data_IF_123030981942
#
_entry.id   IF_123030981942
#
_cell.length_a   1.000
_cell.length_b   1.000
_cell.length_c   1.000
_cell.angle_alpha   90.00
_cell.angle_beta   90.00
_cell.angle_gamma   90.00
#
_symmetry.space_group_name_H-M   'P 1'
#
loop_
_entity.id
_entity.type
_entity.pdbx_description
1 polymer ?
#
# COMPACT_ATOMS: atom_id res chain seq x y z
N UNK A 1 -19.45 3.74 8.42
CA UNK A 1 -19.03 2.65 9.49
C UNK A 1 -21.06 2.37 9.04
N UNK A 2 -22.03 2.57 8.21
CA UNK A 2 -23.22 2.43 8.38
C UNK A 2 -23.67 1.41 7.59
N UNK A 3 -23.36 0.49 7.41
CA UNK A 3 -23.65 -0.72 6.41
C UNK A 3 -25.02 -1.84 6.95
N UNK A 4 -25.16 -2.75 5.67
CA UNK A 4 -26.74 -2.55 5.48
C UNK A 4 -26.57 -4.62 6.27
N UNK A 5 -25.81 -4.55 6.74
CA UNK A 5 -25.69 -5.16 8.07
C UNK A 5 -26.10 -4.92 8.99
N UNK A 6 -26.06 -4.14 9.94
CA UNK A 6 -26.23 -3.45 10.75
C UNK A 6 -27.98 -2.61 10.43
N UNK A 7 -28.47 -2.62 8.74
CA UNK A 7 -29.68 -2.52 8.39
C UNK A 7 -30.44 -4.03 8.89
N UNK A 8 -30.28 -5.13 8.54
CA UNK A 8 -30.47 -6.70 8.93
C UNK A 8 -31.00 -6.32 10.43
N UNK A 9 -30.14 -6.34 11.03
CA UNK A 9 -29.82 -6.37 12.88
C UNK A 9 -30.68 -5.44 12.95
N UNK A 10 -30.48 -4.00 12.82
CA UNK A 10 -31.62 -2.89 13.08
C UNK A 10 -33.50 -3.25 12.72
N UNK A 11 -33.85 -3.67 11.82
CA UNK A 11 -35.06 -4.31 11.28
C UNK A 11 -35.25 -5.11 12.57
N UNK A 12 -35.01 -5.69 13.30
CA UNK A 12 -34.77 -6.56 14.48
C UNK A 12 -35.72 -5.50 15.79
N UNK A 13 -34.86 -4.28 15.72
CA UNK A 13 -35.55 -3.52 17.23
C UNK A 13 -36.83 -2.60 16.81
N UNK A 14 -37.24 -2.31 15.56
CA UNK A 14 -38.11 -1.57 15.12
C UNK A 14 -39.57 -1.83 14.69
N UNK A 15 -39.44 -3.62 14.36
CA UNK A 15 -41.09 -3.95 13.99
C UNK A 15 -41.82 -4.62 14.80
N UNK A 16 -41.70 -4.49 16.17
CA UNK A 16 -42.48 -5.39 17.21
C UNK A 16 -43.83 -4.24 17.56
N UNK A 17 -45.06 -4.51 16.66
CA UNK A 17 -45.95 -4.88 17.14
C UNK A 17 -45.90 -5.78 18.44
N UNK A 18 -45.72 -5.36 19.38
CA UNK A 18 -45.84 -5.87 21.01
C UNK A 18 -47.34 -6.60 20.75
N UNK A 19 -47.65 -7.76 20.09
CA UNK A 19 -48.75 -8.72 20.26
C UNK A 19 -48.09 -9.31 21.44
N UNK A 20 -48.68 -9.66 22.47
CA UNK A 20 -48.62 -10.35 23.15
C UNK A 20 -49.91 -11.24 23.27
N UNK A 21 -49.58 -12.26 21.70
CA UNK A 21 -50.57 -12.92 21.72
C UNK A 21 -50.43 -14.43 22.48
N UNK A 22 -50.92 -14.14 23.70
CA UNK A 22 -51.33 -15.51 24.69
C UNK A 22 -52.29 -16.45 23.89
N UNK A 23 -51.53 -16.88 23.16
CA UNK A 23 -52.18 -18.36 22.22
C UNK A 23 -52.05 -19.29 23.28
N UNK A 24 -53.30 -20.09 23.51
CA UNK A 24 -52.74 -21.11 24.19
C UNK A 24 -52.84 -21.96 22.92
N UNK A 25 -52.03 -23.37 23.63
CA UNK A 25 -51.62 -24.42 22.71
C UNK A 25 -50.31 -24.83 22.33
N UNK A 26 -49.13 -25.65 22.62
CA UNK A 26 -49.00 -27.15 23.12
C UNK A 26 -47.60 -27.49 23.42
N UNK A 27 -47.94 -28.28 24.53
CA UNK A 27 -46.37 -28.48 25.48
C UNK A 27 -45.18 -29.09 25.32
N UNK A 28 -44.51 -28.27 25.64
CA UNK A 28 -42.93 -29.09 26.14
C UNK A 28 -41.86 -28.98 25.09
N UNK A 29 -40.39 -28.77 25.10
CA UNK A 29 -39.63 -29.60 26.45
C UNK A 29 -39.69 -28.84 28.11
N UNK A 30 -39.87 -29.85 29.19
CA UNK A 30 -39.37 -29.65 30.64
C UNK A 30 -39.53 -28.50 31.17
N UNK A 31 -40.23 -27.98 32.11
CA UNK A 31 -40.36 -27.67 33.32
C UNK A 31 -40.04 -25.88 33.38
N UNK A 32 -40.54 -24.97 32.47
CA UNK A 32 -40.63 -24.04 32.24
C UNK A 32 -42.31 -24.15 33.63
N UNK A 33 -42.10 -23.37 34.74
CA UNK A 33 -42.77 -22.72 35.36
C UNK A 33 -44.19 -21.90 34.51
N UNK A 34 -45.49 -22.41 34.58
CA UNK A 34 -46.41 -21.55 33.60
C UNK A 34 -46.21 -19.76 34.50
N UNK A 35 -45.73 -19.36 34.03
CA UNK A 35 -45.48 -18.03 34.18
C UNK A 35 -47.04 -17.27 34.43
N UNK A 36 -47.52 -16.49 35.91
CA UNK A 36 -48.75 -16.07 36.08
C UNK A 36 -48.59 -14.39 36.43
N UNK A 37 -49.47 -13.88 36.35
CA UNK A 37 -49.65 -12.18 37.22
C UNK A 37 -49.83 -13.38 38.45
N UNK A 38 -49.15 -12.46 39.55
CA UNK A 38 -49.24 -12.19 41.18
C UNK A 38 -50.69 -11.29 41.27
N UNK A 39 -51.03 -10.68 40.81
CA UNK A 39 -52.89 -10.15 40.44
C UNK A 39 -53.36 -9.70 39.61
N UNK A 40 -54.04 -9.09 39.63
CA UNK A 40 -55.13 -8.71 38.41
C UNK A 40 -54.36 -7.34 38.97
N UNK A 41 -54.39 -6.36 39.73
CA UNK A 41 -53.32 -5.22 39.47
C UNK A 41 -51.50 -5.58 38.81
N UNK A 42 -51.04 -6.59 39.18
CA UNK A 42 -49.67 -6.44 38.44
C UNK A 42 -50.18 -6.37 36.75
N UNK A 43 -51.33 -7.50 36.10
CA UNK A 43 -52.11 -7.43 34.80
C UNK A 43 -51.92 -5.90 34.30
N UNK A 44 -52.88 -5.03 35.34
CA UNK A 44 -53.14 -3.83 34.52
C UNK A 44 -51.97 -2.48 34.73
N UNK A 45 -51.05 -2.90 35.23
CA UNK A 45 -49.83 -2.32 35.51
C UNK A 45 -48.67 -2.68 34.33
N UNK A 46 -49.17 -3.98 33.53
CA UNK A 46 -48.40 -4.31 32.37
C UNK A 46 -49.30 -3.80 31.10
N UNK A 47 -50.88 -4.07 31.47
CA UNK A 47 -51.81 -3.04 30.63
C UNK A 47 -51.18 -1.62 30.57
N UNK A 48 -50.90 -0.48 31.56
CA UNK A 48 -50.69 0.85 31.67
C UNK A 48 -49.38 0.72 30.68
N UNK A 49 -48.41 -0.10 30.43
CA UNK A 49 -47.10 -0.14 30.07
C UNK A 49 -47.30 -0.09 28.44
N UNK A 50 -48.03 -1.16 27.73
CA UNK A 50 -48.54 -1.45 26.97
C UNK A 50 -49.02 0.43 26.19
N UNK A 51 -50.09 0.87 27.13
CA UNK A 51 -51.05 1.74 26.38
C UNK A 51 -50.17 2.90 26.50
N UNK A 52 -49.22 3.23 26.87
CA UNK A 52 -47.89 4.29 27.36
C UNK A 52 -47.44 4.88 25.85
N UNK A 53 -47.34 5.86 25.86
CA UNK A 53 -46.37 6.29 25.12
C UNK A 53 -45.09 5.90 25.11
N UNK A 54 -44.03 6.37 23.77
CA UNK A 54 -42.88 5.56 24.43
C UNK A 54 -41.81 6.62 25.20
N UNK A 55 -42.48 7.74 25.85
CA UNK A 55 -41.35 8.15 26.35
C UNK A 55 -41.72 7.95 28.05
N UNK A 56 -43.33 7.64 28.15
CA UNK A 56 -43.93 7.03 29.29
C UNK A 56 -43.95 5.48 29.74
N UNK A 57 -43.49 4.83 28.54
CA UNK A 57 -43.43 3.25 28.61
C UNK A 57 -41.86 2.96 30.45
N UNK A 58 -41.19 3.88 29.82
CA UNK A 58 -40.12 3.87 31.46
C UNK A 58 -40.70 3.92 32.56
N UNK A 59 -41.44 4.99 32.82
CA UNK A 59 -41.99 5.37 33.90
C UNK A 59 -42.85 4.25 34.40
N UNK A 60 -44.01 3.86 33.38
CA UNK A 60 -44.86 2.09 33.57
C UNK A 60 -44.05 1.31 34.13
N UNK A 61 -43.12 1.34 33.59
CA UNK A 61 -42.39 -0.21 33.72
C UNK A 61 -41.10 0.06 34.94
N UNK A 62 -40.95 1.41 35.67
CA UNK A 62 -40.69 1.57 37.18
C UNK A 62 -41.67 1.33 38.02
N UNK A 63 -43.17 1.58 37.50
CA UNK A 63 -44.30 1.73 38.69
C UNK A 63 -44.41 0.03 38.46
N UNK A 64 -44.78 -0.61 37.76
CA UNK A 64 -44.45 -2.36 37.17
C UNK A 64 -43.04 -2.84 38.21
N UNK A 65 -42.29 -2.44 38.23
CA UNK A 65 -40.96 -3.07 38.96
C UNK A 65 -41.01 -2.82 40.89
N UNK A 66 -41.57 -1.53 40.71
CA UNK A 66 -41.55 -1.30 42.51
C UNK A 66 -42.49 -2.03 42.97
N UNK A 67 -43.90 -1.89 41.96
CA UNK A 67 -44.76 -2.85 42.80
C UNK A 67 -44.63 -4.12 43.07
N UNK A 68 -44.04 -5.16 41.65
CA UNK A 68 -44.56 -6.29 41.69
C UNK A 68 -42.79 -6.44 41.77
N UNK A 69 -41.86 -6.41 42.39
CA UNK A 69 -39.85 -6.85 42.00
C UNK A 69 -40.00 -8.64 41.61
N UNK A 70 -40.90 -9.17 42.77
CA UNK A 70 -40.64 -10.31 42.82
C UNK A 70 -41.66 -11.17 41.73
N UNK A 71 -41.78 -10.46 40.36
CA UNK A 71 -42.54 -10.68 39.37
C UNK A 71 -42.11 -11.96 38.46
N UNK A 72 -43.20 -13.03 38.08
CA UNK A 72 -42.43 -14.12 36.90
C UNK A 72 -42.37 -14.18 36.17
N UNK A 73 -42.41 -12.49 35.42
CA UNK A 73 -42.22 -11.60 34.58
C UNK A 73 -41.13 -10.49 34.45
N UNK A 74 -40.45 -11.00 35.43
CA UNK A 74 -39.11 -9.66 36.02
C UNK A 74 -38.50 -9.71 34.82
N UNK A 75 -37.98 -10.90 33.90
CA UNK A 75 -37.12 -10.57 32.97
C UNK A 75 -37.31 -10.72 31.82
N UNK A 76 -38.78 -10.39 30.94
CA UNK A 76 -39.34 -9.99 30.17
C UNK A 76 -39.46 -8.26 30.91
N UNK A 77 -39.52 -7.98 31.75
CA UNK A 77 -39.64 -6.54 32.44
C UNK A 77 -38.29 -5.71 31.89
N UNK A 78 -37.06 -6.28 32.45
CA UNK A 78 -35.86 -5.73 32.43
C UNK A 78 -35.78 -6.04 30.36
N UNK A 79 -36.10 -7.27 29.46
CA UNK A 79 -35.88 -6.77 28.23
C UNK A 79 -36.93 -6.07 27.62
N UNK A 80 -38.31 -5.27 27.72
CA UNK A 80 -39.23 -4.52 27.54
C UNK A 80 -37.94 -2.49 27.83
N UNK A 81 -37.34 -2.96 29.34
CA UNK A 81 -36.43 -1.47 29.29
C UNK A 81 -35.07 -1.23 27.95
N UNK A 82 -35.03 -2.42 27.98
CA UNK A 82 -33.32 -2.36 26.63
C UNK A 82 -34.51 -1.75 25.50
N UNK A 83 -35.57 -2.29 25.26
CA UNK A 83 -36.53 -2.22 23.59
C UNK A 83 -37.07 -0.68 23.45
N UNK A 84 -37.13 0.05 25.00
CA UNK A 84 -37.79 1.19 25.07
C UNK A 84 -36.67 2.15 25.05
N UNK A 85 -35.59 1.94 25.58
CA UNK A 85 -34.56 2.83 25.50
C UNK A 85 -33.77 2.88 24.18
N UNK A 86 -34.14 1.90 23.09
CA UNK A 86 -33.56 1.32 21.95
C UNK A 86 -34.54 2.39 20.98
N UNK A 87 -35.58 2.20 21.14
CA UNK A 87 -37.04 2.85 20.66
C UNK A 87 -36.78 4.70 20.94
N UNK A 88 -36.48 4.82 21.67
CA UNK A 88 -36.30 6.16 22.50
C UNK A 88 -34.88 6.57 22.44
N UNK A 89 -34.03 6.06 21.21
CA UNK A 89 -32.57 6.55 21.35
C UNK A 89 -31.91 6.66 22.72
N UNK A 90 -31.85 6.35 23.34
CA UNK A 90 -31.15 6.46 24.80
C UNK A 90 -30.14 5.28 24.59
N UNK A 91 -29.45 5.31 23.92
CA UNK A 91 -27.92 4.40 23.60
C UNK A 91 -27.34 4.16 24.78
N UNK A 92 -27.04 4.71 25.38
CA UNK A 92 -26.01 4.69 26.91
C UNK A 92 -27.04 3.49 28.13
N UNK A 93 -28.13 3.99 27.71
CA UNK A 93 -29.09 3.45 28.70
C UNK A 93 -29.49 2.50 28.62
N UNK A 94 -29.45 2.02 26.81
CA UNK A 94 -29.78 0.20 26.06
C UNK A 94 -28.25 -0.21 26.20
N UNK A 95 -27.20 -0.06 26.09
CA UNK A 95 -25.99 -0.33 26.42
C UNK A 95 -25.96 -1.08 27.49
N UNK A 96 -25.91 0.02 28.80
CA UNK A 96 -25.57 -0.47 29.99
C UNK A 96 -26.94 -1.34 30.24
N UNK A 97 -27.88 -1.50 30.44
CA UNK A 97 -28.86 -2.16 30.56
C UNK A 97 -28.78 -3.65 29.29
N UNK A 98 -28.16 -3.59 28.29
CA UNK A 98 -28.08 -4.79 27.85
C UNK A 98 -26.69 -5.77 28.32
N UNK A 99 -25.64 -4.87 28.86
CA UNK A 99 -24.66 -5.31 30.02
C UNK A 99 -25.19 -6.22 31.01
N UNK A 100 -26.23 -5.08 31.64
CA UNK A 100 -26.93 -5.59 33.32
C UNK A 100 -27.79 -7.13 32.61
N UNK A 101 -28.56 -7.29 31.63
CA UNK A 101 -29.19 -8.49 31.39
C UNK A 101 -27.95 -9.35 31.07
N UNK A 102 -27.23 -9.32 30.18
CA UNK A 102 -25.96 -10.50 30.52
C UNK A 102 -25.22 -11.09 31.52
N UNK A 103 -25.20 -10.80 32.46
CA UNK A 103 -24.35 -11.06 33.83
C UNK A 103 -25.33 -12.31 33.88
N UNK A 104 -26.76 -12.50 34.06
CA UNK A 104 -27.50 -13.66 34.35
C UNK A 104 -28.04 -14.46 32.90
N UNK A 105 -28.47 -13.75 32.05
CA UNK A 105 -28.50 -14.44 30.31
C UNK A 105 -27.49 -14.07 29.76
N UNK A 106 -26.24 -15.05 29.67
CA UNK A 106 -25.36 -14.80 28.90
C UNK A 106 -25.63 -15.16 27.12
N UNK A 107 -26.58 -15.69 26.98
CA UNK A 107 -27.34 -15.80 25.59
C UNK A 107 -28.11 -15.19 25.41
N UNK A 108 -28.60 -14.02 25.81
CA UNK A 108 -29.65 -13.27 25.55
C UNK A 108 -29.61 -12.23 24.20
N UNK A 109 -30.00 -12.86 23.05
CA UNK A 109 -29.82 -12.44 21.78
C UNK A 109 -29.91 -10.80 21.62
N UNK A 110 -30.61 -10.43 22.26
CA UNK A 110 -31.10 -8.55 22.00
C UNK A 110 -30.34 -7.96 22.37
N UNK A 111 -29.33 -8.31 24.14
CA UNK A 111 -28.31 -7.74 24.48
C UNK A 111 -27.21 -7.54 23.78
N UNK A 112 -26.79 -9.41 23.50
CA UNK A 112 -25.22 -9.52 22.49
C UNK A 112 -25.76 -8.58 21.36
N UNK A 113 -27.16 -8.33 20.27
CA UNK A 113 -27.12 -7.61 19.62
C UNK A 113 -26.89 -6.38 19.74
N UNK A 114 -27.58 -5.87 20.69
CA UNK A 114 -27.40 -4.39 21.00
C UNK A 114 -25.90 -3.64 21.64
N UNK A 115 -25.11 -4.77 22.24
CA UNK A 115 -24.12 -4.57 22.99
C UNK A 115 -22.91 -4.34 21.22
N UNK A 116 -23.42 -4.79 20.17
CA UNK A 116 -22.52 -4.82 18.91
C UNK A 116 -22.80 -3.87 17.85
N UNK A 117 -24.04 -3.25 17.95
CA UNK A 117 -24.63 -2.40 17.79
C UNK A 117 -24.29 -0.59 18.18
N UNK A 118 -24.61 -0.53 19.51
CA UNK A 118 -24.21 0.23 20.12
C UNK A 118 -22.79 1.27 20.65
N UNK A 119 -21.93 0.41 20.86
CA UNK A 119 -20.94 0.73 21.39
C UNK A 119 -20.19 1.82 20.27
N UNK A 120 -20.84 1.89 18.82
CA UNK A 120 -20.59 2.51 18.03
C UNK A 120 -21.13 3.77 18.45
N UNK A 121 -22.51 3.97 19.04
CA UNK A 121 -22.78 4.76 18.89
C UNK A 121 -22.95 6.08 20.24
N UNK A 122 -21.61 5.06 21.26
CA UNK A 122 -21.37 5.82 22.60
C UNK A 122 -20.57 7.38 22.26
N UNK A 123 -20.65 8.22 23.07
CA UNK A 123 -20.17 9.90 23.06
C UNK A 123 -18.35 9.25 22.48
N UNK A 124 -18.02 9.56 21.65
CA UNK A 124 -16.42 9.14 21.04
C UNK A 124 -15.61 10.07 21.79
N UNK A 125 -14.11 9.35 22.32
CA UNK A 125 -14.09 8.27 22.67
C UNK A 125 -15.18 7.78 23.69
N UNK A 126 -15.47 6.20 22.97
CA UNK A 126 -16.29 5.86 23.80
C UNK A 126 -14.91 5.22 25.21
N UNK A 127 -15.90 5.24 26.50
CA UNK A 127 -14.67 5.16 27.82
C UNK A 127 -14.06 3.53 28.11
N UNK A 128 -13.35 3.22 28.36
CA UNK A 128 -12.27 1.82 28.33
C UNK A 128 -13.33 0.85 28.87
N UNK A 129 -14.17 1.31 29.87
CA UNK A 129 -14.99 0.36 30.42
C UNK A 129 -16.15 -0.16 28.99
N UNK A 130 -16.69 0.58 28.55
CA UNK A 130 -17.30 0.89 27.19
C UNK A 130 -16.79 -0.51 26.68
N UNK A 131 -15.36 -0.40 25.92
CA UNK A 131 -14.43 -1.41 25.40
C UNK A 131 -14.39 -2.55 25.99
N UNK A 132 -14.17 -2.58 27.18
CA UNK A 132 -14.15 -3.95 27.92
C UNK A 132 -15.26 -4.65 27.94
N UNK A 133 -16.51 -4.25 27.70
CA UNK A 133 -18.01 -4.62 27.63
C UNK A 133 -17.93 -5.26 26.37
N UNK A 134 -17.90 -4.19 25.31
CA UNK A 134 -17.70 -5.24 23.68
C UNK A 134 -16.99 -6.05 23.33
N UNK A 135 -15.99 -6.24 23.82
CA UNK A 135 -14.70 -6.93 24.02
C UNK A 135 -15.25 -8.29 24.52
N UNK A 136 -15.57 -8.56 25.90
CA UNK A 136 -16.17 -9.19 26.47
C UNK A 136 -17.00 -10.07 25.70
N UNK A 137 -18.17 -9.30 25.60
CA UNK A 137 -19.24 -10.05 24.79
C UNK A 137 -19.08 -10.46 23.07
N UNK A 138 -18.64 -9.60 22.39
CA UNK A 138 -18.13 -10.02 20.92
C UNK A 138 -17.16 -11.23 21.13
N UNK A 139 -16.06 -11.51 21.91
CA UNK A 139 -15.16 -12.72 22.22
C UNK A 139 -16.20 -13.43 22.34
N UNK A 140 -16.50 -13.26 23.65
CA UNK A 140 -18.28 -14.50 24.14
C UNK A 140 -18.84 -15.30 22.90
N UNK A 141 -19.59 -14.30 22.45
CA UNK A 141 -20.39 -14.75 21.04
C UNK A 141 -19.42 -15.70 19.90
N UNK A 142 -19.10 -14.84 19.70
CA UNK A 142 -17.44 -15.85 18.53
C UNK A 142 -17.35 -16.95 19.38
N UNK A 143 -16.70 -17.28 20.02
CA UNK A 143 -16.58 -18.94 20.86
C UNK A 143 -17.60 -19.40 21.49
N UNK A 144 -18.79 -19.23 21.55
CA UNK A 144 -19.65 -20.27 21.74
C UNK A 144 -21.42 -19.64 20.04
N UNK A 145 -21.26 -19.47 19.04
CA UNK A 145 -22.37 -18.86 18.24
C UNK A 145 -23.09 -20.16 18.18
N UNK A 146 -22.93 -21.12 18.36
CA UNK A 146 -23.94 -22.79 18.39
C UNK A 146 -24.60 -22.23 19.64
N UNK A 147 -23.90 -21.96 20.63
CA UNK A 147 -24.84 -21.92 21.98
C UNK A 147 -25.42 -20.75 21.81
N UNK A 148 -25.25 -20.19 21.92
CA UNK A 148 -26.23 -18.61 21.66
C UNK A 148 -27.11 -18.66 20.17
N UNK A 149 -26.95 -19.31 19.02
CA UNK A 149 -27.82 -19.44 18.39
C UNK A 149 -28.88 -20.99 18.73
N UNK A 150 -28.56 -21.88 19.53
CA UNK A 150 -29.56 -22.93 20.07
C UNK A 150 -30.90 -22.66 19.94
N UNK A 151 -31.58 -23.54 19.31
CA UNK A 151 -33.09 -23.57 18.73
C UNK A 151 -33.85 -22.59 20.44
N UNK A 152 -33.33 -23.34 21.34
CA UNK A 152 -34.03 -23.05 22.75
C UNK A 152 -33.48 -21.22 23.62
N UNK A 153 -32.61 -20.41 22.47
CA UNK A 153 -32.66 -19.39 22.89
C UNK A 153 -33.15 -18.35 21.68
N UNK A 154 -33.84 -18.90 20.87
CA UNK A 154 -34.18 -18.19 19.72
C UNK A 154 -35.58 -17.16 20.39
N UNK A 155 -35.70 -16.14 20.15
CA UNK A 155 -36.83 -15.34 20.81
C UNK A 155 -38.33 -15.57 20.01
N UNK A 156 -39.40 -15.82 20.45
CA UNK A 156 -40.36 -15.98 20.07
C UNK A 156 -40.97 -15.57 19.06
N UNK A 157 -40.80 -14.15 19.15
CA UNK A 157 -40.94 -13.61 17.54
C UNK A 157 -40.20 -13.30 16.36
N UNK A 158 -38.93 -14.23 16.69
CA UNK A 158 -37.88 -14.59 15.70
C UNK A 158 -38.43 -15.70 15.42
N UNK A 159 -38.94 -16.01 13.49
CA UNK A 159 -39.08 -17.07 12.63
C UNK A 159 -37.59 -17.95 12.60
N UNK A 160 -38.07 -19.26 12.87
CA UNK A 160 -37.06 -20.26 12.51
C UNK A 160 -35.57 -19.62 11.02
N UNK A 161 -36.77 -19.72 9.88
CA UNK A 161 -35.84 -19.40 8.84
C UNK A 161 -34.90 -17.61 9.19
N UNK A 162 -35.12 -16.94 9.58
CA UNK A 162 -34.72 -15.74 10.32
C UNK A 162 -33.61 -15.78 10.88
N UNK A 163 -33.82 -16.31 11.91
CA UNK A 163 -32.86 -17.30 12.87
C UNK A 163 -31.48 -17.47 12.34
N UNK A 164 -32.05 -18.44 11.35
CA UNK A 164 -30.82 -19.32 10.80
C UNK A 164 -30.21 -18.25 10.12
N UNK A 165 -30.51 -17.17 9.64
CA UNK A 165 -29.85 -16.11 8.86
C UNK A 165 -28.73 -14.73 9.72
N UNK A 166 -29.44 -14.88 10.92
CA UNK A 166 -29.21 -14.46 11.76
C UNK A 166 -27.47 -14.65 12.46
N UNK A 167 -27.42 -15.80 12.38
CA UNK A 167 -26.22 -16.31 13.02
C UNK A 167 -25.25 -15.80 12.44
N UNK A 168 -24.87 -16.39 11.27
CA UNK A 168 -23.49 -15.64 10.43
C UNK A 168 -23.66 -14.28 10.25
N UNK A 169 -24.57 -13.19 10.06
CA UNK A 169 -24.20 -11.71 10.36
C UNK A 169 -24.11 -11.88 11.51
N UNK A 170 -24.05 -12.16 13.12
CA UNK A 170 -23.76 -11.86 14.17
C UNK A 170 -22.56 -12.25 14.47
N UNK A 171 -22.01 -13.62 13.41
CA UNK A 171 -20.61 -13.17 13.71
C UNK A 171 -19.54 -12.82 13.25
N UNK A 172 -19.97 -11.80 11.94
CA UNK A 172 -20.20 -10.84 10.93
C UNK A 172 -19.55 -9.48 12.28
N UNK A 173 -20.66 -9.06 12.98
CA UNK A 173 -20.94 -8.35 14.08
C UNK A 173 -19.63 -8.02 14.82
N UNK A 174 -19.69 -9.39 15.71
CA UNK A 174 -18.42 -9.53 16.29
C UNK A 174 -17.16 -9.49 16.31
N UNK A 175 -16.78 -9.62 15.12
CA UNK A 175 -15.50 -9.78 14.37
C UNK A 175 -15.45 -8.39 14.13
N UNK A 176 -16.11 -7.92 13.77
CA UNK A 176 -16.09 -6.33 13.26
C UNK A 176 -15.73 -5.05 14.74
N UNK A 177 -16.30 -5.34 15.44
CA UNK A 177 -16.99 -4.73 17.05
C UNK A 177 -15.35 -5.13 17.86
N UNK A 178 -14.84 -6.61 17.14
CA UNK A 178 -13.55 -6.49 17.95
C UNK A 178 -12.49 -6.23 17.45
N UNK A 179 -12.40 -6.50 16.26
CA UNK A 179 -11.34 -5.72 15.38
C UNK A 179 -11.43 -3.82 15.62
N UNK A 180 -12.61 -3.27 15.74
CA UNK A 180 -13.05 -1.53 15.93
C UNK A 180 -12.08 -1.55 17.63
N UNK A 181 -13.09 -2.57 18.39
CA UNK A 181 -11.84 -1.87 20.40
C UNK A 181 -10.64 -2.17 20.13
N UNK A 182 -10.23 -2.72 19.13
CA UNK A 182 -8.40 -2.96 19.32
C UNK A 182 -7.92 -1.38 18.51
N UNK A 183 -8.60 -1.39 17.37
CA UNK A 183 -8.64 0.06 16.86
C UNK A 183 -8.68 0.75 17.75
N UNK A 184 -9.86 1.36 18.46
CA UNK A 184 -9.84 2.39 19.07
C UNK A 184 -8.74 2.40 20.38
N UNK A 185 -8.59 1.11 21.17
CA UNK A 185 -7.76 1.34 22.08
C UNK A 185 -5.54 1.13 21.37
N UNK A 186 -5.73 1.62 19.93
CA UNK A 186 -3.98 1.37 19.43
C UNK A 186 -3.30 0.18 19.48
N UNK A 187 -3.67 -1.25 19.76
CA UNK A 187 -3.36 -2.17 20.22
C UNK A 187 -3.43 -3.36 18.76
N UNK A 188 -2.36 -2.02 17.93
CA UNK A 188 -1.58 -2.33 16.77
C UNK A 188 -1.70 -3.75 16.41
N UNK A 189 -1.26 -4.59 17.25
CA UNK A 189 -0.41 -6.03 16.70
C UNK A 189 -2.41 -6.93 16.65
N UNK A 190 -2.74 -6.69 17.68
CA UNK A 190 -4.61 -7.27 17.95
C UNK A 190 -5.31 -6.78 16.96
N UNK A 191 -5.19 -5.43 16.41
CA UNK A 191 -6.20 -4.71 15.47
C UNK A 191 -5.69 -5.04 13.95
N UNK A 192 -4.88 -5.28 13.34
CA UNK A 192 -4.00 -6.25 12.62
C UNK A 192 -4.94 -7.28 12.37
N UNK A 193 -4.62 -8.93 13.63
CA UNK A 193 -5.15 -9.77 13.50
C UNK A 193 -6.77 -9.85 12.96
N UNK A 194 -7.44 -8.86 13.64
CA UNK A 194 -8.69 -9.24 13.89
C UNK A 194 -9.56 -8.44 12.86
N UNK A 195 -8.94 -7.51 12.26
CA UNK A 195 -9.59 -6.53 10.92
C UNK A 195 -9.13 -7.39 10.01
N UNK A 196 -7.75 -8.07 9.60
CA UNK A 196 -7.42 -9.39 9.13
C UNK A 196 -8.30 -10.25 8.93
N UNK A 197 -9.05 -10.67 10.11
CA UNK A 197 -10.05 -11.84 10.22
C UNK A 197 -11.64 -10.98 9.24
N UNK A 198 -12.00 -9.82 9.91
CA UNK A 198 -13.01 -9.30 9.53
C UNK A 198 -13.23 -9.15 7.57
N UNK A 199 -12.00 -8.89 7.32
CA UNK A 199 -12.01 -8.65 5.57
C UNK A 199 -11.94 -10.02 5.60
N UNK A 200 -11.60 -11.12 5.91
CA UNK A 200 -11.86 -12.44 5.14
C UNK A 200 -13.42 -12.94 5.36
N UNK A 201 -13.85 -12.45 6.55
CA UNK A 201 -15.75 -12.74 6.41
C UNK A 201 -16.04 -11.89 5.26
N UNK A 202 -16.00 -10.36 5.14
CA UNK A 202 -16.88 -9.46 3.97
C UNK A 202 -15.42 -8.29 3.39
N UNK A 203 -14.87 -8.91 2.46
CA UNK A 203 -13.90 -8.24 1.91
C UNK A 203 -14.48 -6.75 1.13
N UNK A 204 -15.60 -6.34 1.13
CA UNK A 204 -16.03 -4.99 0.90
C UNK A 204 -16.11 -3.82 1.38
N UNK A 205 -15.43 -4.35 2.90
CA UNK A 205 -15.24 -3.12 3.54
C UNK A 205 -14.19 -2.07 3.63
N UNK A 206 -14.05 -1.36 2.73
CA UNK A 206 -13.02 -0.29 2.25
C UNK A 206 -12.26 0.74 3.49
N UNK A 207 -13.77 0.57 4.48
CA UNK A 207 -13.07 1.30 5.64
C UNK A 207 -12.32 0.68 6.82
N UNK A 208 -12.40 -0.42 6.44
CA UNK A 208 -11.64 -1.34 7.41
C UNK A 208 -10.49 -1.90 7.01
N UNK A 209 -10.18 -2.14 5.63
CA UNK A 209 -9.06 -2.01 4.84
C UNK A 209 -8.33 -0.76 4.82
N UNK A 210 -8.91 0.66 4.84
CA UNK A 210 -8.02 1.97 5.40
C UNK A 210 -7.60 1.68 6.82
N UNK A 211 -8.37 0.93 7.84
CA UNK A 211 -7.94 0.85 9.52
C UNK A 211 -6.56 0.01 9.30
N UNK A 212 -6.63 -1.29 8.37
CA UNK A 212 -5.51 -2.40 8.54
C UNK A 212 -3.95 -1.67 7.77
N UNK A 213 -4.45 -0.95 6.82
CA UNK A 213 -2.99 -0.04 6.49
C UNK A 213 -2.80 0.67 7.46
N UNK A 214 -3.54 1.44 8.11
CA UNK A 214 -3.19 2.38 8.70
C UNK A 214 -2.66 1.35 10.30
N UNK A 215 -3.05 0.50 11.08
CA UNK A 215 -2.12 -0.77 11.48
C UNK A 215 -1.38 -1.28 11.22
N UNK A 216 -0.77 -1.54 10.30
CA UNK A 216 0.03 -1.92 9.78
C UNK A 216 1.39 -1.19 9.69
N UNK A 217 0.79 0.12 9.14
CA UNK A 217 2.05 1.24 8.97
C UNK A 217 2.90 1.70 10.28
N UNK A 218 1.64 1.65 11.38
CA UNK A 218 1.87 1.94 12.83
C UNK A 218 3.13 0.98 13.61
N UNK A 219 3.28 -0.19 13.02
CA UNK A 219 4.15 -1.04 13.17
C UNK A 219 5.75 -1.34 12.81
N UNK A 220 5.64 -0.19 12.15
CA UNK A 220 6.83 -0.01 10.65
C UNK A 220 8.46 -0.03 11.44
N UNK A 221 8.57 0.73 12.77
CA UNK A 221 9.20 0.68 13.12
C UNK A 221 9.86 -0.39 13.74
N UNK A 222 9.14 -1.61 14.05
CA UNK A 222 9.75 -2.92 14.76
C UNK A 222 9.91 -4.21 13.54
N UNK A 223 8.72 -3.43 12.37
CA UNK A 223 8.48 -4.65 11.48
C UNK A 223 8.52 -3.47 10.05
N UNK A 224 9.21 -3.73 9.63
CA UNK A 224 9.39 -2.73 8.22
C UNK A 224 8.88 -3.45 7.16
N UNK A 225 8.48 -4.60 7.24
CA UNK A 225 8.14 -5.97 6.11
C UNK A 225 6.50 -5.28 6.01
N UNK A 226 5.86 -4.71 7.55
CA UNK A 226 4.75 -4.62 6.76
C UNK A 226 4.05 -3.39 6.12
N UNK A 227 5.44 -2.24 6.18
CA UNK A 227 5.47 -0.99 4.91
C UNK A 227 4.40 -1.35 3.91
N UNK A 228 5.01 -2.55 2.84
CA UNK A 228 4.51 -2.84 1.69
C UNK A 228 2.65 -3.02 1.90
N UNK A 229 2.51 -4.21 2.86
CA UNK A 229 1.28 -4.96 2.72
C UNK A 229 0.47 -3.27 3.52
N UNK A 230 0.95 -2.81 4.51
CA UNK A 230 -0.25 -1.08 4.78
C UNK A 230 -0.02 -0.27 3.64
N UNK A 231 0.47 -0.05 2.76
CA UNK A 231 0.45 0.74 1.46
C UNK A 231 -0.40 -0.05 0.19
N UNK A 232 -0.54 -1.66 0.73
CA UNK A 232 -1.50 -2.54 -0.42
C UNK A 232 -3.16 -1.51 0.50
N UNK A 233 -2.82 -2.17 1.74
CA UNK A 233 -4.52 -2.01 1.91
C UNK A 233 -5.13 -0.40 1.99
N UNK A 234 -4.38 0.78 2.06
CA UNK A 234 -4.31 2.06 1.56
C UNK A 234 -4.75 1.56 0.27
N UNK A 235 -4.29 1.41 -0.36
CA UNK A 235 -3.96 1.34 -2.31
C UNK A 235 -5.78 0.78 -2.24
N UNK A 236 -6.26 -0.36 -1.64
CA UNK A 236 -7.19 -1.15 -1.90
C UNK A 236 -8.55 -0.14 -1.16
N UNK A 237 -8.33 0.44 -0.27
CA UNK A 237 -9.56 1.48 0.68
C UNK A 237 -9.61 1.92 -0.51
N UNK A 238 -8.52 3.06 -1.23
CA UNK A 238 -8.64 4.12 -2.61
C UNK A 238 -9.09 3.78 -3.18
N UNK A 239 -9.06 2.44 -4.33
CA UNK A 239 -9.24 2.59 -5.40
C UNK A 239 -10.75 1.20 -5.71
N UNK A 240 -10.75 0.95 -4.28
CA UNK A 240 -12.19 0.17 -4.18
C UNK A 240 -13.39 0.71 -4.47
N UNK A 241 -14.25 0.44 -5.40
CA UNK A 241 -15.15 1.15 -5.85
C UNK A 241 -16.80 0.40 -5.96
N UNK A 242 -16.71 -0.49 -4.86
CA UNK A 242 -18.03 -1.34 -5.06
C UNK A 242 -18.87 -1.51 -4.28
N UNK A 243 -19.39 -2.19 -3.30
CA UNK A 243 -20.42 -2.10 -2.23
C UNK A 243 -19.30 -1.82 -0.68
N UNK A 244 -20.25 -1.10 0.06
CA UNK A 244 -19.22 -0.73 1.28
C UNK A 244 -17.67 -0.13 0.82
N UNK A 245 -17.63 0.74 -0.21
CA UNK A 245 -16.33 1.82 -0.50
C UNK A 245 -16.41 2.70 0.21
N UNK A 246 -15.60 3.13 0.53
CA UNK A 246 -15.48 5.17 0.78
C UNK A 246 -15.86 5.85 -0.14
N UNK A 247 -16.96 6.86 0.57
CA UNK A 247 -17.28 7.75 -0.15
C UNK A 247 -16.34 8.71 -0.98
N UNK A 248 -16.85 9.33 -2.63
CA UNK A 248 -15.66 9.47 -3.00
C UNK A 248 -14.33 10.44 -2.59
N UNK A 249 -14.64 11.53 -1.76
CA UNK A 249 -13.82 12.65 -1.25
C UNK A 249 -12.87 11.85 -0.39
N UNK A 250 -13.19 10.71 0.53
CA UNK A 250 -12.18 10.22 1.51
C UNK A 250 -11.67 8.91 0.47
N UNK A 251 -11.76 8.36 -0.50
CA UNK A 251 -11.23 7.34 -1.89
C UNK A 251 -10.35 8.88 -2.15
N UNK A 252 -10.19 10.05 -2.69
CA UNK A 252 -9.42 10.73 -3.36
C UNK A 252 -8.53 11.18 -1.84
N UNK A 253 -8.68 11.30 -1.01
CA UNK A 253 -7.72 11.51 0.56
C UNK A 253 -6.76 10.13 0.20
N UNK A 254 -7.35 9.01 0.80
CA UNK A 254 -7.00 7.81 0.84
C UNK A 254 -5.58 8.02 -0.07
N UNK A 255 -6.19 8.02 -1.69
CA UNK A 255 -5.09 7.76 -2.74
C UNK A 255 -4.05 8.95 -2.73
N UNK A 256 -4.30 10.58 -2.54
CA UNK A 256 -3.37 11.52 -2.21
C UNK A 256 -2.55 10.56 -1.35
N UNK A 257 -2.64 10.23 -0.30
CA UNK A 257 -1.80 9.33 1.41
C UNK A 257 -1.36 8.38 0.46
N UNK A 258 -1.61 7.61 0.34
CA UNK A 258 -0.94 6.29 -0.44
C UNK A 258 -0.13 6.53 -1.52
N UNK A 259 -0.17 7.43 -2.39
CA UNK A 259 0.21 7.36 -3.41
C UNK A 259 1.90 8.64 -2.30
N UNK A 260 1.72 9.62 -1.81
CA UNK A 260 2.46 10.35 -1.60
C UNK A 260 3.51 8.92 -0.39
N UNK A 261 2.82 8.33 0.45
CA UNK A 261 3.71 7.45 1.52
C UNK A 261 4.55 6.29 0.56
N UNK A 262 3.84 5.84 -0.71
CA UNK A 262 4.13 5.15 -1.93
C UNK A 262 5.99 5.91 -2.29
N UNK A 263 5.56 6.90 -2.67
CA UNK A 263 6.46 7.73 -3.35
C UNK A 263 7.97 8.17 -2.36
N UNK A 264 7.84 8.39 -1.09
CA UNK A 264 8.67 8.59 0.25
C UNK A 264 9.34 6.95 0.17
N UNK A 265 8.61 5.80 0.20
CA UNK A 265 9.15 4.81 0.40
C UNK A 265 9.79 3.87 -0.94
N UNK A 266 9.13 4.09 -1.88
CA UNK A 266 9.50 3.72 -3.40
C UNK A 266 11.12 5.11 -3.44
N UNK A 267 10.84 5.92 -3.49
CA UNK A 267 11.58 7.08 -3.99
C UNK A 267 11.22 7.81 -5.18
N UNK A 268 10.49 6.88 -5.85
CA UNK A 268 9.62 7.15 -7.37
C UNK A 268 8.57 6.97 -7.35
N UNK A 269 7.39 7.32 -8.24
CA UNK A 269 6.12 6.46 -8.81
C UNK A 269 6.23 5.18 -9.54
N UNK A 270 7.38 5.01 -10.00
CA UNK A 270 6.90 3.42 -10.56
C UNK A 270 6.89 2.40 -10.19
N UNK A 271 5.77 1.99 -10.81
CA UNK A 271 5.08 0.50 -10.02
C UNK A 271 3.96 0.96 -8.83
N UNK A 272 3.59 2.19 -9.27
CA UNK A 272 2.59 2.46 -8.35
C UNK A 272 1.26 2.23 -9.01
N UNK A 273 1.17 2.45 -10.66
CA UNK A 273 -0.09 2.32 -11.37
C UNK A 273 -0.45 0.53 -10.90
N UNK A 274 0.62 0.30 -10.82
CA UNK A 274 0.22 -1.35 -10.84
C UNK A 274 -0.21 -1.71 -9.88
N UNK A 275 0.52 -1.54 -8.45
CA UNK A 275 -0.20 -1.15 -7.35
C UNK A 275 -1.74 -0.95 -7.25
N UNK A 276 -2.03 0.12 -7.80
CA UNK A 276 -3.36 0.68 -7.68
C UNK A 276 -4.30 -0.06 -8.17
N UNK A 277 -3.83 -0.47 -9.64
CA UNK A 277 -4.65 -1.58 -10.11
C UNK A 277 -4.97 -3.15 -9.54
N UNK A 278 -3.74 -3.96 -8.78
CA UNK A 278 -3.96 -5.29 -8.48
C UNK A 278 -5.14 -4.84 -6.74
N UNK A 279 -4.42 -3.56 -6.51
CA UNK A 279 -5.13 -3.38 -5.12
C UNK A 279 -6.87 -3.02 -5.42
N UNK A 280 -7.49 -2.77 -6.60
CA UNK A 280 -8.86 -2.53 -6.84
C UNK A 280 -9.48 -3.82 -6.79
N UNK A 281 -8.66 -4.91 -7.53
CA UNK A 281 -9.65 -5.93 -7.52
C UNK A 281 -9.21 -6.73 -6.67
N UNK A 282 -8.19 -7.37 -5.74
CA UNK A 282 -7.70 -8.30 -4.82
C UNK A 282 -8.03 -7.32 -3.19
N UNK A 283 -9.06 -7.81 -2.32
CA UNK A 283 -9.08 -7.12 -1.39
C UNK A 283 -7.62 -7.30 -0.36
N UNK A 284 -6.66 -8.44 -0.71
CA UNK A 284 -5.01 -8.52 0.08
C UNK A 284 -3.97 -8.99 -1.27
N UNK A 285 -3.20 -8.35 -0.18
CA UNK A 285 -1.96 -8.73 -1.69
C UNK A 285 -1.94 -9.83 -1.94
N UNK A 286 -0.92 -10.23 -2.84
CA UNK A 286 -0.88 -12.03 -3.33
C UNK A 286 0.28 -12.32 -2.01
N UNK A 287 0.68 -13.62 -1.88
CA UNK A 287 1.85 -13.65 -1.33
C UNK A 287 2.62 -14.01 -1.37
N UNK A 288 3.79 -13.48 -0.44
CA UNK A 288 5.32 -12.91 -0.92
C UNK A 288 5.33 -11.33 -1.48
N UNK A 289 4.22 -10.56 -1.55
CA UNK A 289 4.03 -9.39 -2.30
C UNK A 289 4.93 -8.51 -1.31
N UNK A 290 5.70 -7.51 -2.11
CA UNK A 290 6.41 -6.49 -2.02
C UNK A 290 7.01 -5.28 -2.37
N UNK A 291 7.06 -4.28 -2.20
CA UNK A 291 7.60 -3.03 -2.84
C UNK A 291 9.19 -2.56 -2.62
N UNK A 292 9.81 -2.24 -3.48
CA UNK A 292 10.95 -1.85 -3.62
C UNK A 292 11.31 -0.84 -2.42
N UNK A 293 12.44 -0.87 -1.23
CA UNK A 293 12.23 1.04 -0.83
C UNK A 293 13.53 1.29 -1.45
N UNK A 294 13.54 2.79 -1.50
CA UNK A 294 14.08 3.89 -2.35
C UNK A 294 15.76 3.55 -1.09
N UNK A 295 16.24 3.12 -0.35
CA UNK A 295 17.53 2.43 0.39
C UNK A 295 17.57 1.40 -0.10
N UNK A 296 17.08 0.04 -0.66
CA UNK A 296 16.95 -0.94 -1.35
C UNK A 296 17.40 -1.08 -2.81
N UNK A 297 16.68 0.21 -3.53
CA UNK A 297 17.01 0.86 -4.79
C UNK A 297 18.53 1.60 -4.92
N UNK A 298 18.74 2.08 -4.17
CA UNK A 298 20.04 3.34 -3.58
C UNK A 298 21.26 1.93 -3.54
N UNK A 299 21.13 0.80 -2.73
CA UNK A 299 22.18 0.01 -2.57
C UNK A 299 22.61 -0.86 -3.76
N UNK A 300 21.13 -1.26 -4.42
CA UNK A 300 21.13 -2.17 -5.97
C UNK A 300 21.96 -1.06 -7.18
N UNK A 301 21.73 -0.01 -7.04
CA UNK A 301 22.22 0.73 -7.70
C UNK A 301 24.03 0.92 -7.29
N UNK A 302 24.15 1.48 -6.20
CA UNK A 302 25.57 1.20 -6.03
C UNK A 302 26.28 -0.15 -6.41
N UNK A 303 25.83 -0.75 -6.21
CA UNK A 303 26.51 -2.39 -6.66
C UNK A 303 26.17 -2.52 -8.04
N UNK A 304 25.70 -1.81 -8.55
CA UNK A 304 25.42 -2.46 -10.84
C UNK A 304 26.66 -1.23 -10.83
N UNK A 305 26.60 0.20 -10.17
CA UNK A 305 28.05 1.12 -10.72
C UNK A 305 28.95 0.66 -10.07
N UNK A 306 29.53 -0.42 -9.24
CA UNK A 306 30.73 -0.73 -8.57
C UNK A 306 30.78 -2.07 -9.54
N UNK A 307 30.30 -3.04 -9.90
CA UNK A 307 30.07 -3.67 -10.62
C UNK A 307 30.72 -3.10 -11.76
N UNK A 308 29.76 -2.21 -12.48
CA UNK A 308 30.33 -1.44 -14.03
C UNK A 308 31.80 -0.67 -13.87
N UNK A 309 31.98 -0.06 -12.93
CA UNK A 309 33.33 -0.19 -12.21
C UNK A 309 34.48 -0.84 -12.56
N UNK A 310 33.89 -2.10 -11.86
CA UNK A 310 35.16 -3.33 -11.66
C UNK A 310 35.43 -3.89 -13.05
N UNK A 311 34.14 -3.91 -13.82
CA UNK A 311 34.29 -4.29 -15.42
C UNK A 311 34.67 -3.63 -16.58
N UNK A 312 34.43 -2.28 -16.21
CA UNK A 312 34.96 -1.03 -17.12
C UNK A 312 36.06 -0.40 -16.38
N UNK A 313 36.67 -0.13 -16.14
CA UNK A 313 37.78 0.61 -14.84
C UNK A 313 38.11 1.73 -15.66
N UNK A 314 38.26 1.87 -17.06
CA UNK A 314 38.97 3.11 -18.00
C UNK A 314 37.99 3.81 -18.34
N UNK A 315 36.42 3.31 -18.20
CA UNK A 315 35.05 3.81 -18.50
C UNK A 315 34.51 4.77 -16.72
N UNK A 316 34.94 3.85 -15.86
CA UNK A 316 34.48 3.98 -14.30
C UNK A 316 35.44 5.47 -14.06
N UNK A 317 36.74 5.55 -14.87
CA UNK A 317 37.78 6.37 -14.35
C UNK A 317 37.33 7.74 -14.91
N UNK A 318 37.39 6.89 -16.48
CA UNK A 318 36.91 8.64 -17.48
C UNK A 318 35.63 9.59 -16.85
N UNK A 319 34.83 8.79 -16.61
CA UNK A 319 32.93 9.13 -16.00
C UNK A 319 33.10 9.96 -14.51
N UNK A 320 33.98 9.45 -13.67
CA UNK A 320 34.07 9.84 -12.40
C UNK A 320 34.98 10.99 -11.43
N UNK A 321 35.80 10.57 -12.39
CA UNK A 321 37.40 11.62 -12.24
C UNK A 321 37.12 12.66 -13.36
N UNK A 322 37.36 12.33 -14.48
CA UNK A 322 37.30 13.40 -15.73
C UNK A 322 35.80 14.07 -15.89
N UNK A 323 34.97 13.03 -16.16
CA UNK A 323 33.75 13.83 -16.84
C UNK A 323 32.83 14.63 -15.84
N UNK A 324 31.91 13.68 -15.38
CA UNK A 324 31.12 14.50 -13.85
C UNK A 324 32.15 15.56 -13.06
N UNK A 325 33.00 15.70 -12.89
CA UNK A 325 33.26 16.97 -12.38
C UNK A 325 33.70 18.12 -13.30
N UNK A 326 34.26 18.14 -14.21
CA UNK A 326 33.99 18.88 -15.48
C UNK A 326 32.71 19.63 -15.86
N UNK A 327 31.48 18.49 -16.01
CA UNK A 327 30.61 19.11 -15.84
C UNK A 327 29.50 19.86 -14.51
N UNK A 328 30.06 19.60 -13.58
CA UNK A 328 29.60 20.22 -12.39
C UNK A 328 29.78 21.82 -12.22
N UNK A 329 29.12 23.04 -11.37
CA UNK A 329 29.68 24.14 -11.24
C UNK A 329 30.89 24.08 -10.55
N UNK A 330 31.84 25.09 -11.32
CA UNK A 330 33.40 25.28 -11.12
C UNK A 330 34.00 23.50 -11.83
N UNK A 331 33.35 23.74 -13.27
CA UNK A 331 34.10 22.20 -13.48
C UNK A 331 35.52 23.32 -14.76
N UNK A 332 35.32 24.41 -14.63
CA UNK A 332 36.33 25.30 -15.56
C UNK A 332 37.72 25.75 -14.67
N UNK A 333 37.63 25.89 -13.49
CA UNK A 333 38.32 25.47 -12.38
C UNK A 333 39.03 24.65 -12.19
N UNK A 334 38.31 23.21 -12.11
CA UNK A 334 38.84 21.69 -11.73
C UNK A 334 39.37 21.29 -13.05
N UNK A 335 38.99 21.52 -14.62
CA UNK A 335 40.45 20.95 -15.44
C UNK A 335 41.01 21.92 -15.09
N UNK A 336 41.43 23.29 -15.02
CA UNK A 336 42.83 24.22 -15.16
C UNK A 336 43.48 23.47 -14.30
N UNK A 337 43.19 22.79 -12.85
CA UNK A 337 43.88 22.80 -11.28
C UNK A 337 43.80 21.13 -11.51
N UNK A 338 43.30 20.52 -12.15
CA UNK A 338 43.78 18.83 -11.80
C UNK A 338 43.62 17.91 -13.57
N UNK A 339 42.79 18.94 -14.54
CA UNK A 339 43.50 18.16 -15.82
C UNK A 339 43.80 18.39 -17.01
N UNK A 340 43.86 19.69 -16.43
CA UNK A 340 44.36 20.50 -17.62
C UNK A 340 46.58 20.19 -17.56
N UNK A 341 47.18 19.59 -18.30
CA UNK A 341 48.35 19.24 -18.46
C UNK A 341 48.48 18.09 -17.75
N UNK A 342 47.20 17.67 -17.26
CA UNK A 342 47.80 16.07 -16.88
C UNK A 342 48.01 14.86 -18.29
N UNK A 343 49.19 13.55 -17.53
CA UNK A 343 48.66 12.53 -18.65
C UNK A 343 47.63 11.89 -18.05
N UNK A 344 46.63 11.63 -19.10
CA UNK A 344 45.55 11.06 -18.67
C UNK A 344 45.24 9.60 -19.56
N UNK A 345 45.40 7.73 -19.12
CA UNK A 345 45.02 7.82 -17.70
C UNK A 345 46.07 7.72 -16.82
N UNK A 346 47.18 7.76 -17.22
CA UNK A 346 48.65 7.85 -16.06
C UNK A 346 48.72 6.84 -15.54
N UNK A 347 48.36 5.52 -15.95
CA UNK A 347 48.26 4.53 -14.36
C UNK A 347 47.30 4.50 -13.53
N UNK A 348 46.28 5.89 -13.49
CA UNK A 348 45.49 5.76 -12.32
C UNK A 348 44.45 4.81 -12.29
N UNK A 349 44.50 4.15 -11.08
CA UNK A 349 43.32 2.44 -10.58
C UNK A 349 43.62 1.57 -11.56
N UNK A 350 45.09 1.46 -12.16
CA UNK A 350 45.89 0.55 -13.03
C UNK A 350 45.23 0.79 -14.32
N UNK A 351 44.18 1.59 -14.81
CA UNK A 351 44.12 2.18 -15.89
C UNK A 351 45.05 2.69 -16.59
N UNK A 352 45.40 1.90 -17.85
CA UNK A 352 46.77 2.59 -18.86
C UNK A 352 46.55 3.40 -19.79
N UNK A 353 45.15 3.32 -20.24
CA UNK A 353 44.75 3.89 -21.39
C UNK A 353 43.04 3.76 -21.39
N UNK A 354 42.79 4.73 -21.89
CA UNK A 354 40.92 5.23 -21.98
C UNK A 354 40.76 4.46 -22.98
N UNK A 355 39.70 3.93 -23.65
CA UNK A 355 38.99 2.73 -24.57
C UNK A 355 38.17 4.00 -25.39
N UNK A 356 37.95 4.51 -26.89
CA UNK A 356 36.77 5.09 -27.55
C UNK A 356 36.80 4.73 -29.00
N UNK A 357 35.74 4.69 -29.09
CA UNK A 357 35.23 4.64 -30.93
C UNK A 357 35.63 5.59 -31.70
N UNK A 358 35.91 5.81 -32.98
CA UNK A 358 36.11 6.54 -33.74
C UNK A 358 34.72 7.06 -33.93
N UNK A 359 34.73 8.48 -33.94
CA UNK A 359 33.33 9.43 -34.57
C UNK A 359 33.81 9.90 -36.22
N UNK A 360 35.16 10.60 -35.91
CA UNK A 360 35.95 11.45 -37.34
C UNK A 360 36.71 11.26 -36.95
N UNK A 361 37.72 11.89 -38.37
CA UNK A 361 39.01 11.67 -38.26
C UNK A 361 39.50 13.32 -39.55
N UNK A 362 40.19 13.76 -38.58
CA UNK A 362 40.56 15.10 -39.50
C UNK A 362 42.29 15.18 -39.71
N UNK A 363 42.68 15.20 -41.28
CA UNK A 363 42.07 14.54 -42.44
C UNK A 363 41.84 13.01 -42.39
N UNK A 364 40.58 13.02 -43.37
CA UNK A 364 39.80 11.36 -43.08
C UNK A 364 40.92 10.44 -43.32
N UNK A 365 42.24 10.82 -44.14
CA UNK A 365 43.46 9.48 -44.51
C UNK A 365 44.83 10.94 -44.33
N UNK A 366 45.78 10.10 -43.54
CA UNK A 366 46.39 10.42 -42.67
C UNK A 366 46.01 11.51 -41.88
N UNK A 367 45.22 11.16 -40.61
CA UNK A 367 44.88 11.70 -39.94
C UNK A 367 46.17 12.72 -38.57
N UNK A 368 45.23 13.85 -38.72
CA UNK A 368 46.10 14.71 -37.29
C UNK A 368 45.12 14.86 -36.15
N UNK A 369 43.79 14.42 -36.06
CA UNK A 369 42.70 15.07 -35.45
C UNK A 369 41.91 13.57 -35.47
N UNK A 370 41.45 13.34 -34.10
CA UNK A 370 40.32 11.75 -33.95
C UNK A 370 39.74 12.34 -32.89
N UNK A 371 38.28 12.08 -33.19
CA UNK A 371 37.02 12.78 -32.42
C UNK A 371 36.46 11.30 -32.12
N UNK A 372 36.66 10.55 -30.60
CA UNK A 372 36.65 9.24 -29.97
C UNK A 372 35.24 9.90 -29.06
N UNK A 373 34.50 8.54 -29.38
CA UNK A 373 33.07 8.33 -28.19
C UNK A 373 33.94 7.73 -26.97
N UNK A 374 33.44 7.72 -26.38
CA UNK A 374 34.11 7.09 -25.04
C UNK A 374 32.58 6.01 -24.25
N UNK A 375 31.45 6.88 -24.29
CA UNK A 375 30.47 6.42 -23.03
C UNK A 375 29.37 6.31 -24.22
N UNK A 376 29.38 6.92 -24.90
CA UNK A 376 27.62 6.68 -25.90
C UNK A 376 28.37 6.78 -27.59
N UNK A 377 27.68 5.56 -28.11
CA UNK A 377 28.28 5.45 -29.77
C UNK A 377 27.53 6.74 -30.29
N UNK A 378 28.46 7.53 -31.35
CA UNK A 378 28.53 9.03 -31.86
C UNK A 378 28.00 9.88 -31.06
N UNK A 379 28.32 9.62 -29.83
CA UNK A 379 28.34 11.23 -28.83
C UNK A 379 29.94 11.45 -28.75
N UNK A 380 30.81 12.52 -28.98
CA UNK A 380 31.58 12.91 -29.24
C UNK A 380 32.13 13.62 -27.71
N UNK A 381 33.15 12.48 -26.87
CA UNK A 381 33.41 13.01 -25.59
C UNK A 381 35.15 13.71 -25.92
N UNK A 382 35.84 13.18 -27.04
CA UNK A 382 37.17 13.67 -26.67
C UNK A 382 37.56 14.17 -28.23
N UNK A 383 38.82 14.60 -28.45
CA UNK A 383 39.46 15.29 -29.46
C UNK A 383 40.93 14.48 -29.41
N UNK A 384 41.81 14.37 -29.78
CA UNK A 384 42.70 13.98 -29.64
C UNK A 384 43.21 14.28 -31.18
N UNK A 385 44.60 15.43 -30.68
CA UNK A 385 45.35 16.42 -31.15
C UNK A 385 46.20 15.64 -31.53
N UNK A 386 46.94 14.93 -32.64
CA UNK A 386 48.19 14.13 -32.91
C UNK A 386 49.85 14.82 -33.24
N UNK A 387 50.11 14.84 -32.41
CA UNK A 387 51.79 15.77 -32.46
C UNK A 387 52.41 15.58 -33.88
N UNK A 388 52.02 14.23 -34.54
CA UNK A 388 52.26 13.34 -36.10
C UNK A 388 51.20 12.82 -36.53
N UNK A 389 50.97 12.89 -37.57
CA UNK A 389 49.90 12.06 -38.59
C UNK A 389 49.80 10.47 -38.67
N UNK A 390 48.87 9.94 -38.07
CA UNK A 390 48.96 9.10 -38.21
C UNK A 390 48.98 8.27 -39.58
N UNK A 391 49.65 6.87 -40.08
CA UNK A 391 49.58 6.35 -41.51
C UNK A 391 48.01 5.74 -42.11
N UNK A 392 47.61 6.03 -42.63
CA UNK A 392 46.73 4.94 -43.80
C UNK A 392 45.33 6.21 -42.68
N UNK A 393 43.92 4.81 -42.54
CA UNK A 393 42.73 5.68 -42.00
C UNK A 393 42.27 4.42 -41.20
N UNK A 394 41.05 4.73 -40.70
CA UNK A 394 40.29 3.84 -39.92
C UNK A 394 38.71 4.02 -40.01
N UNK A 395 37.85 3.38 -39.86
CA UNK A 395 36.80 3.59 -40.12
C UNK A 395 35.75 4.10 -38.78
N UNK A 396 34.81 4.87 -38.85
CA UNK A 396 33.83 5.23 -37.90
C UNK A 396 33.52 4.01 -37.28
N UNK A 397 33.02 4.18 -36.28
CA UNK A 397 33.13 2.97 -35.18
C UNK A 397 33.66 1.60 -34.61
N UNK A 398 35.29 2.04 -35.44
CA UNK A 398 36.27 1.41 -35.23
C UNK A 398 36.98 1.91 -33.22
N UNK A 399 37.92 0.51 -33.16
CA UNK A 399 37.78 0.90 -31.69
C UNK A 399 39.57 1.27 -31.54
N UNK A 400 39.71 2.20 -30.63
CA UNK A 400 41.64 2.34 -30.45
C UNK A 400 41.51 2.44 -28.91
N UNK A 401 42.78 2.80 -28.63
CA UNK A 401 42.77 3.26 -27.07
C UNK A 401 43.68 4.15 -27.22
N UNK A 402 43.83 5.11 -26.21
CA UNK A 402 44.79 6.03 -25.91
C UNK A 402 45.37 6.72 -24.46
N UNK A 403 46.33 7.13 -23.88
CA UNK A 403 46.77 8.12 -23.26
C UNK A 403 47.25 9.13 -24.05
N UNK A 404 47.08 10.55 -22.82
CA UNK A 404 47.28 11.67 -23.86
C UNK A 404 47.31 12.69 -22.67
N UNK A 405 47.84 13.47 -22.64
CA UNK A 405 47.93 14.88 -21.92
C UNK A 405 46.07 15.63 -22.19
N UNK A 406 46.03 16.21 -21.51
CA UNK A 406 44.83 16.91 -21.63
C UNK A 406 45.00 18.48 -22.06
N UNK A 407 44.55 19.50 -22.85
CA UNK A 407 44.97 20.48 -22.90
C UNK A 407 43.81 21.63 -23.08
N UNK A 408 42.72 21.09 -23.46
CA UNK A 408 41.48 21.65 -23.49
C UNK A 408 40.30 21.55 -23.17
N UNK A 409 39.45 22.08 -22.92
CA UNK A 409 38.09 21.61 -22.68
C UNK A 409 36.82 22.43 -22.93
N UNK A 410 35.84 22.21 -23.31
CA UNK A 410 34.57 22.55 -23.79
C UNK A 410 33.28 21.92 -23.01
N UNK A 411 32.07 22.37 -22.50
CA UNK A 411 31.48 22.09 -21.36
C UNK A 411 30.38 21.74 -22.17
N UNK A 412 29.91 22.52 -23.14
CA UNK A 412 28.48 22.22 -24.30
C UNK A 412 28.97 22.90 -25.65
N UNK A 413 29.08 22.24 -26.72
CA UNK A 413 29.39 20.49 -26.66
C UNK A 413 29.80 20.27 -25.60
N UNK A 414 30.01 18.86 -24.80
CA UNK A 414 31.08 18.51 -24.11
C UNK A 414 32.47 18.05 -24.95
N UNK A 415 33.79 18.08 -24.73
CA UNK A 415 34.74 17.97 -25.80
C UNK A 415 35.86 17.81 -24.37
N UNK A 416 36.59 16.90 -24.01
CA UNK A 416 38.34 17.20 -23.82
C UNK A 416 39.01 16.85 -25.00
N UNK A 417 40.00 17.74 -25.41
CA UNK A 417 40.77 18.19 -26.34
C UNK A 417 42.35 17.47 -25.63
N UNK A 418 42.92 16.15 -26.29
CA UNK A 418 44.09 15.69 -25.61
C UNK A 418 45.16 16.06 -26.71
N UNK A 419 46.39 16.20 -26.17
CA UNK A 419 47.53 16.37 -27.14
C UNK A 419 48.08 14.52 -26.72
N UNK A 420 48.75 14.00 -27.94
CA UNK A 420 48.57 12.91 -28.03
C UNK A 420 49.76 12.58 -28.77
N UNK A 421 51.17 11.73 -29.08
CA UNK A 421 51.98 11.19 -29.24
C UNK A 421 51.38 9.98 -30.38
N UNK A 422 51.51 9.80 -31.30
CA UNK A 422 51.08 8.32 -31.98
C UNK A 422 51.28 6.89 -31.36
N UNK A 423 52.87 6.64 -30.57
CA UNK A 423 53.32 6.15 -30.07
C UNK A 423 52.47 5.28 -28.39
N UNK A 424 51.02 6.34 -28.51
CA UNK A 424 50.50 6.73 -26.79
C UNK A 424 49.16 5.75 -27.32
N UNK A 425 48.76 5.14 -28.91
CA UNK A 425 47.20 4.73 -29.31
C UNK A 425 47.90 3.64 -29.60
N UNK A 426 47.01 2.76 -29.15
CA UNK A 426 46.70 1.27 -28.96
C UNK A 426 45.51 0.98 -30.50
N UNK A 427 45.66 0.34 -31.16
CA UNK A 427 44.61 -0.11 -31.88
C UNK A 427 44.27 0.26 -33.07
N UNK A 428 45.26 0.95 -33.39
CA UNK A 428 45.45 1.96 -35.25
C UNK A 428 45.99 0.87 -36.10
N UNK A 429 45.02 0.34 -36.99
CA UNK A 429 44.94 -0.43 -38.37
C UNK A 429 45.67 0.17 -39.48
N UNK A 430 45.68 1.26 -39.65
CA UNK A 430 45.83 2.04 -40.85
C UNK A 430 45.31 1.49 -42.47
N UNK A 431 44.54 0.42 -42.31
CA UNK A 431 43.78 -0.11 -43.33
C UNK A 431 43.30 0.75 -44.12
N UNK A 432 43.16 1.01 -46.03
CA UNK A 432 42.88 1.92 -46.67
C UNK A 432 43.93 3.29 -46.99
N UNK A 433 45.23 3.06 -47.12
CA UNK A 433 46.06 3.76 -47.74
C UNK A 433 46.19 3.35 -48.96
N UNK A 434 45.20 3.60 -50.27
CA UNK A 434 45.31 3.61 -51.36
C UNK A 434 47.10 3.78 -52.01
N UNK A 435 47.82 3.88 -52.04
CA UNK A 435 49.33 4.07 -52.80
C UNK A 435 48.70 4.77 -53.42
N UNK A 436 48.86 6.08 -53.60
CA UNK A 436 48.88 7.22 -54.47
C UNK A 436 50.17 6.78 -55.41
N UNK A 437 49.60 6.23 -56.65
CA UNK A 437 50.93 6.07 -57.70
C UNK A 437 50.91 7.55 -59.01
N UNK A 438 52.12 7.96 -57.87
CA UNK A 438 53.20 9.11 -58.40
C UNK A 438 53.30 8.14 -60.27
N UNK A 439 52.40 9.31 -61.53
CA UNK A 439 53.15 9.13 -62.78
C UNK A 439 53.67 10.08 -62.73
N UNK A 440 55.35 10.33 -62.90
CA UNK A 440 56.47 10.60 -62.93
C UNK A 440 56.75 10.01 -64.68
N UNK A 441 56.75 10.46 -65.76
CA UNK A 441 57.05 11.10 -66.65
C UNK A 441 57.58 9.75 -67.49
N UNK A 442 57.47 9.98 -69.49
CA UNK A 442 58.27 9.60 -70.06
C UNK A 442 58.53 8.68 -70.88
N UNK A 443 57.89 8.33 -72.12
CA UNK A 443 58.82 7.41 -72.61
C UNK A 443 57.95 7.02 -74.55
N UNK A 444 58.29 8.19 -75.38
CA UNK A 444 58.07 7.69 -76.87
C UNK A 444 57.45 6.26 -76.93
N UNK A 445 56.70 6.56 -77.76
CA UNK A 445 56.72 6.02 -79.82
C UNK A 445 55.70 5.15 -80.50
N UNK A 446 55.32 6.21 -81.62
CA UNK A 446 54.83 5.48 -82.71
C UNK A 446 53.70 4.54 -82.82
N UNK A 447 52.38 4.90 -83.48
CA UNK A 447 51.81 4.73 -85.00
C UNK A 447 52.07 3.14 -85.60
N UNK A 448 50.83 2.62 -86.05
CA UNK A 448 50.43 2.80 -86.98
C UNK A 448 49.06 2.60 -87.37
N UNK A 449 48.58 3.41 -88.40
CA UNK A 449 46.74 3.36 -88.77
C UNK A 449 46.91 1.98 -89.63
N UNK A 450 45.52 1.41 -89.50
CA UNK A 450 44.84 1.62 -90.98
C UNK A 450 43.14 1.69 -90.89
N UNK A 451 42.52 2.45 -91.97
CA UNK A 451 41.06 2.16 -92.40
C UNK A 451 40.74 1.65 -92.83
N UNK A 452 39.32 1.01 -92.48
CA UNK A 452 38.38 1.25 -93.41
C UNK A 452 37.24 1.51 -93.01
#
# INVERSE_FOLDING_TARGET
MKNSILKLITSVGLGLSLGWVLAAQEPKPADAAKKEWKSQEEYNLFQAFQKADPKGKIEALDKWKAAFPASDFAEEREEQYLFVYQQTNMNRQAFDKAAEILKTRPNHFYSLSAIERLVYTLPPPPKPADLDVAERFSKYLLDNLDTVFAPSNRPMDVKDADWATYKPAMKNAAQATLAWVYVQRKDHPKAEIELTKYLHLDATQAASSLSLGGELLAQNQDHPEKIPLGLYEFAHAATYDGQNSLPEAARKQALDYVTKTYTTYHGSKDGLDKLLTLAKTSPFPPDGFSIESAQQIAVKNAADQENFIKTHPELGLWQTAIKEPLLKDGGEAYFEMNVKGALLPGGANGVQKFKGKIVSMTPETKPKQIVLALEQPNVPDVTLDLSQALPGKMAAGEELQFEGVAKAFTKQPFMVVFDVDPKQIDGWTGKNATPAKSSAGKGKAKAKAKTQ
#
